data_IF_641335326846
#
_entry.id   IF_641335326846
#
_cell.length_a   1.000
_cell.length_b   1.000
_cell.length_c   1.000
_cell.angle_alpha   90.00
_cell.angle_beta   90.00
_cell.angle_gamma   90.00
#
_symmetry.space_group_name_H-M   'P 1'
#
loop_
_entity.id
_entity.type
_entity.pdbx_description
1 polymer ?
#
# COMPACT_ATOMS: atom_id res chain seq x y z
N UNK A 1 49.71 -37.83 -36.81
CA UNK A 1 49.59 -37.83 -35.61
C UNK A 1 49.59 -36.38 -35.31
N UNK A 2 48.38 -35.52 -36.00
CA UNK A 2 48.02 -34.06 -35.95
C UNK A 2 46.47 -33.92 -35.14
N UNK A 3 45.40 -35.20 -35.15
CA UNK A 3 44.66 -35.15 -35.11
C UNK A 3 44.08 -35.16 -33.29
N UNK A 4 44.77 -35.72 -32.35
CA UNK A 4 44.86 -35.88 -31.36
C UNK A 4 44.94 -34.84 -30.01
N UNK A 5 45.59 -33.49 -30.57
CA UNK A 5 45.34 -32.79 -29.64
C UNK A 5 44.51 -31.41 -30.03
N UNK A 6 43.23 -31.29 -30.75
CA UNK A 6 41.89 -30.71 -31.15
C UNK A 6 41.02 -30.75 -30.38
N UNK A 7 40.58 -32.78 -30.04
CA UNK A 7 39.33 -32.68 -29.72
C UNK A 7 39.58 -32.82 -27.87
N UNK A 8 40.96 -33.06 -26.94
CA UNK A 8 40.77 -32.68 -25.84
C UNK A 8 40.64 -31.55 -25.50
N UNK A 9 41.16 -30.26 -26.54
CA UNK A 9 40.61 -29.12 -26.11
C UNK A 9 39.14 -29.00 -25.88
N UNK A 10 39.05 -29.00 -26.91
CA UNK A 10 37.24 -28.97 -26.71
C UNK A 10 36.86 -29.66 -25.79
N UNK A 11 37.35 -31.18 -25.64
CA UNK A 11 36.48 -31.77 -24.19
C UNK A 11 36.79 -30.97 -22.71
N UNK A 12 38.12 -30.31 -22.62
CA UNK A 12 38.24 -29.40 -21.25
C UNK A 12 37.55 -28.12 -21.44
N UNK A 13 37.48 -27.24 -22.77
CA UNK A 13 36.33 -26.30 -22.81
C UNK A 13 34.91 -26.84 -22.53
N UNK A 14 34.48 -27.95 -22.51
CA UNK A 14 33.19 -28.38 -22.57
C UNK A 14 32.33 -28.81 -20.80
N UNK A 15 34.00 -29.39 -20.10
CA UNK A 15 33.79 -29.60 -18.93
C UNK A 15 33.67 -28.62 -18.23
N UNK A 16 34.49 -27.39 -18.97
CA UNK A 16 34.70 -26.24 -17.52
C UNK A 16 33.59 -25.27 -17.66
N UNK A 17 32.42 -25.32 -18.77
CA UNK A 17 31.41 -25.07 -19.33
C UNK A 17 30.76 -25.63 -18.51
N UNK A 18 30.01 -26.73 -18.38
CA UNK A 18 29.38 -27.74 -17.60
C UNK A 18 29.52 -27.52 -16.41
N UNK A 19 30.47 -27.49 -15.79
CA UNK A 19 30.90 -27.17 -14.09
C UNK A 19 29.95 -25.54 -13.77
N UNK A 20 30.18 -24.69 -14.41
CA UNK A 20 30.03 -23.94 -14.43
C UNK A 20 28.37 -23.54 -14.55
N UNK A 21 28.04 -24.41 -15.69
CA UNK A 21 26.42 -24.08 -15.42
C UNK A 21 26.24 -25.16 -14.13
N UNK A 22 26.80 -26.38 -13.87
CA UNK A 22 26.11 -26.87 -12.55
C UNK A 22 26.34 -25.85 -11.28
N UNK A 23 27.61 -25.39 -11.04
CA UNK A 23 27.84 -24.56 -10.00
C UNK A 23 26.74 -23.19 -9.91
N UNK A 24 26.47 -22.81 -11.64
CA UNK A 24 25.53 -21.56 -11.47
C UNK A 24 24.26 -21.91 -10.94
N UNK A 25 23.90 -23.01 -11.25
CA UNK A 25 22.21 -23.84 -10.94
C UNK A 25 22.35 -24.20 -8.67
N UNK A 26 23.55 -24.63 -8.62
CA UNK A 26 23.36 -24.36 -7.44
C UNK A 26 23.72 -23.50 -6.32
N UNK A 27 24.50 -22.14 -6.80
CA UNK A 27 24.29 -21.38 -6.30
C UNK A 27 23.04 -20.47 -6.17
N UNK A 28 22.29 -20.43 -7.39
CA UNK A 28 20.91 -20.38 -7.31
C UNK A 28 19.97 -21.21 -6.05
N UNK A 29 20.45 -21.71 -5.49
CA UNK A 29 19.30 -22.62 -4.38
C UNK A 29 20.10 -22.55 -3.16
N UNK A 30 21.15 -22.07 -2.83
CA UNK A 30 21.92 -21.54 -1.38
C UNK A 30 22.00 -20.23 -0.92
N UNK A 31 21.39 -19.00 -1.56
CA UNK A 31 21.33 -17.91 -0.97
C UNK A 31 19.87 -17.88 0.17
N UNK A 32 20.08 -17.53 1.12
CA UNK A 32 19.26 -18.01 2.25
C UNK A 32 18.92 -16.17 2.63
N UNK A 33 18.68 -15.47 1.30
CA UNK A 33 18.15 -14.23 0.69
C UNK A 33 17.14 -14.10 0.38
N UNK A 34 16.05 -14.18 1.12
CA UNK A 34 14.78 -14.42 0.58
C UNK A 34 14.17 -13.07 -0.46
N UNK A 35 14.35 -13.57 -1.45
CA UNK A 35 14.10 -13.34 -2.75
C UNK A 35 12.43 -13.20 -2.94
N UNK A 36 12.03 -11.86 -2.91
CA UNK A 36 10.45 -11.64 -3.20
C UNK A 36 10.50 -12.19 -4.41
N UNK A 37 9.25 -12.69 -4.46
CA UNK A 37 8.56 -13.65 -5.57
C UNK A 37 7.55 -12.53 -5.73
N UNK A 38 8.09 -11.83 -7.08
CA UNK A 38 6.80 -10.82 -7.87
C UNK A 38 5.92 -12.23 -7.68
N UNK A 39 4.96 -11.66 -7.53
CA UNK A 39 3.45 -12.45 -7.60
C UNK A 39 3.09 -12.40 -9.10
N UNK A 40 2.11 -12.82 -9.38
CA UNK A 40 1.53 -12.90 -10.65
C UNK A 40 0.83 -11.21 -10.80
N UNK A 41 0.75 -10.61 -11.92
CA UNK A 41 0.15 -9.30 -12.01
C UNK A 41 -1.44 -9.20 -12.11
N UNK A 42 -1.54 -8.00 -11.70
CA UNK A 42 -3.35 -7.83 -11.78
C UNK A 42 -3.90 -7.26 -12.33
N UNK A 43 -4.79 -7.07 -13.24
CA UNK A 43 -5.58 -6.36 -13.89
C UNK A 43 -6.72 -6.16 -13.39
N UNK A 44 -6.95 -4.55 -13.36
CA UNK A 44 -8.44 -4.33 -13.12
C UNK A 44 -9.19 -4.07 -14.18
N UNK A 45 -10.63 -3.57 -13.99
CA UNK A 45 -11.67 -3.10 -14.75
C UNK A 45 -11.12 -2.59 -16.13
N UNK A 46 -10.24 -1.39 -15.85
CA UNK A 46 -10.01 -0.40 -16.69
C UNK A 46 -8.77 -1.07 -17.84
N UNK A 47 -8.31 -2.22 -17.53
CA UNK A 47 -7.11 -3.14 -17.83
C UNK A 47 -5.33 -2.45 -17.49
N UNK A 48 -5.73 -1.82 -16.28
CA UNK A 48 -4.28 -1.31 -15.60
C UNK A 48 -3.63 -2.75 -15.29
N UNK A 49 -2.54 -2.81 -15.58
CA UNK A 49 -1.80 -4.07 -14.73
C UNK A 49 -1.15 -3.54 -13.49
N UNK A 50 -0.57 -4.15 -12.37
CA UNK A 50 -0.01 -3.92 -11.24
C UNK A 50 0.34 -5.27 -11.20
N UNK A 51 2.04 -4.83 -10.69
CA UNK A 51 2.75 -5.74 -10.00
C UNK A 51 2.61 -6.20 -8.33
N UNK A 52 2.58 -7.50 -8.21
CA UNK A 52 2.43 -7.80 -6.48
C UNK A 52 3.46 -8.12 -5.88
N UNK A 53 3.67 -8.01 -4.55
CA UNK A 53 4.50 -8.58 -3.87
C UNK A 53 4.25 -9.16 -2.38
N UNK A 54 4.75 -10.59 -2.29
CA UNK A 54 4.79 -11.36 -1.80
C UNK A 54 5.43 -11.44 -0.19
N UNK A 55 4.79 -10.94 0.89
CA UNK A 55 5.59 -10.53 1.87
C UNK A 55 4.58 -11.05 3.33
N UNK A 56 5.36 -12.36 3.63
CA UNK A 56 4.72 -12.84 5.16
C UNK A 56 4.18 -14.10 3.95
N UNK A 57 2.37 -14.16 4.73
CA UNK A 57 1.25 -14.52 4.21
C UNK A 57 0.58 -13.72 3.56
N UNK A 58 0.92 -12.49 3.18
CA UNK A 58 -0.23 -11.43 2.53
C UNK A 58 0.63 -11.52 1.04
N UNK A 59 -0.35 -10.60 0.23
CA UNK A 59 -0.11 -10.91 -1.56
C UNK A 59 -0.24 -9.34 -1.46
N UNK A 60 0.06 -7.98 -1.89
CA UNK A 60 0.07 -6.64 -1.64
C UNK A 60 0.16 -6.29 -2.82
N UNK A 61 -0.52 -5.45 -3.90
CA UNK A 61 -0.20 -4.61 -4.43
C UNK A 61 1.29 -3.78 -4.63
N UNK A 62 2.43 -3.77 -5.81
CA UNK A 62 3.72 -2.81 -5.83
C UNK A 62 2.86 -1.48 -6.11
N UNK A 63 2.16 -1.10 -6.52
CA UNK A 63 1.49 0.35 -7.27
C UNK A 63 0.59 0.78 -6.16
N UNK A 64 0.14 2.16 -6.50
CA UNK A 64 -0.78 2.51 -6.02
C UNK A 64 -2.22 2.27 -6.85
N UNK A 65 -3.14 2.11 -6.71
CA UNK A 65 -4.83 1.86 -7.70
C UNK A 65 -4.96 3.13 -8.88
N UNK A 66 -5.05 3.08 -9.70
CA UNK A 66 -5.43 3.62 -10.98
C UNK A 66 -6.72 3.78 -11.84
N UNK A 67 -7.74 3.10 -11.17
CA UNK A 67 -9.67 2.34 -11.62
C UNK A 67 -10.16 3.35 -11.66
N UNK A 68 -10.65 4.03 -12.83
CA UNK A 68 -11.68 5.34 -12.81
C UNK A 68 -13.23 4.96 -13.12
N UNK A 69 -13.01 3.66 -13.13
CA UNK A 69 -14.30 2.62 -12.94
C UNK A 69 -14.13 1.83 -11.65
N UNK A 70 -15.80 1.49 -11.49
CA UNK A 70 -16.09 0.16 -10.13
C UNK A 70 -15.90 -0.86 -10.94
N UNK A 71 -15.84 -1.96 -9.68
CA UNK A 71 -16.12 -3.09 -10.45
C UNK A 71 -16.81 -3.33 -11.22
N UNK A 72 -18.11 -2.99 -11.39
CA UNK A 72 -19.35 -3.36 -12.12
C UNK A 72 -19.29 -2.85 -13.47
N UNK A 73 -18.44 -1.61 -13.68
CA UNK A 73 -18.17 -0.58 -15.08
C UNK A 73 -18.73 0.19 -14.98
N UNK A 74 -19.24 0.92 -13.73
CA UNK A 74 -19.56 2.22 -14.19
C UNK A 74 -18.55 3.66 -13.92
N UNK A 75 -18.68 4.61 -14.33
CA UNK A 75 -17.41 5.58 -14.46
C UNK A 75 -17.67 6.16 -12.82
N UNK A 76 -16.35 6.25 -12.46
CA UNK A 76 -16.34 6.99 -11.21
C UNK A 76 -15.75 8.45 -11.41
N UNK A 77 -16.47 9.29 -10.64
CA UNK A 77 -16.34 11.22 -11.30
C UNK A 77 -15.05 11.68 -11.15
N UNK A 78 -14.16 11.90 -12.65
CA UNK A 78 -13.09 12.16 -12.51
C UNK A 78 -13.53 13.89 -11.84
N UNK A 79 -12.43 14.78 -10.80
CA UNK A 79 -12.90 15.63 -10.70
C UNK A 79 -11.33 16.72 -11.31
N UNK A 80 -11.44 17.93 -11.58
CA UNK A 80 -10.09 18.66 -12.05
C UNK A 80 -9.86 19.75 -11.94
N UNK A 81 -11.16 20.09 -10.53
CA UNK A 81 -11.08 21.37 -9.83
C UNK A 81 -11.73 21.62 -8.17
N UNK A 82 -10.57 22.89 -7.73
CA UNK A 82 -11.21 22.83 -5.95
C UNK A 82 -12.47 22.70 -6.00
N UNK A 83 -13.52 23.17 -6.18
CA UNK A 83 -14.91 24.09 -6.30
C UNK A 83 -16.08 22.57 -6.53
N UNK A 84 -15.38 21.47 -7.33
CA UNK A 84 -16.30 20.21 -7.96
C UNK A 84 -15.54 19.11 -7.27
N UNK A 85 -14.53 19.52 -6.40
CA UNK A 85 -14.24 18.42 -5.35
C UNK A 85 -14.97 18.40 -4.21
N UNK A 86 -14.89 19.99 -3.81
CA UNK A 86 -15.74 20.31 -2.52
C UNK A 86 -17.27 19.89 -2.47
N UNK A 87 -17.98 20.16 -3.70
CA UNK A 87 -19.33 19.54 -4.35
C UNK A 87 -19.36 18.45 -4.04
N UNK A 88 -18.56 17.84 -4.97
CA UNK A 88 -18.75 16.03 -4.68
C UNK A 88 -18.51 15.52 -3.50
N UNK A 89 -17.89 16.15 -2.25
CA UNK A 89 -17.83 15.48 -1.38
C UNK A 89 -18.94 16.65 -0.34
N UNK A 90 -19.44 17.42 -0.41
CA UNK A 90 -20.64 17.94 0.30
C UNK A 90 -22.22 16.76 -0.61
N UNK A 91 -22.01 16.40 -1.52
CA UNK A 91 -22.89 15.58 -1.74
C UNK A 91 -22.91 13.68 -1.91
N UNK A 92 -21.91 13.55 -1.33
CA UNK A 92 -21.53 12.20 -1.24
C UNK A 92 -21.49 11.62 -2.17
N UNK A 93 -20.86 12.38 -3.28
CA UNK A 93 -20.79 11.85 -4.88
C UNK A 93 -18.85 11.32 -4.83
N UNK A 94 -19.14 9.69 -4.87
CA UNK A 94 -17.53 9.12 -5.45
C UNK A 94 -17.23 10.01 -6.75
N UNK A 95 -16.09 10.09 -5.85
CA UNK A 95 -14.97 11.05 -6.99
C UNK A 95 -13.43 10.24 -6.78
N UNK A 96 -12.63 10.85 -7.97
CA UNK A 96 -10.86 10.63 -7.96
C UNK A 96 -10.26 11.91 -8.54
N UNK A 97 -9.25 11.80 -8.36
CA UNK A 97 -8.55 13.04 -9.34
C UNK A 97 -6.73 12.85 -9.07
N UNK A 98 -6.28 13.45 -10.04
CA UNK A 98 -5.07 13.15 -10.18
C UNK A 98 -4.45 14.30 -9.72
N UNK A 99 -3.22 13.81 -8.87
CA UNK A 99 -2.58 14.76 -8.44
C UNK A 99 -2.48 16.33 -9.34
N UNK A 100 -2.61 17.37 -8.76
CA UNK A 100 -1.87 18.74 -9.51
C UNK A 100 -2.80 18.40 -10.82
N UNK A 101 -3.94 17.70 -11.32
CA UNK A 101 -4.18 17.47 -12.44
C UNK A 101 -3.59 17.12 -13.23
N UNK A 102 -2.50 16.73 -13.20
CA UNK A 102 -1.45 16.39 -14.05
C UNK A 102 -1.39 14.80 -14.29
N UNK A 103 -2.16 14.04 -15.55
CA UNK A 103 -2.41 12.79 -15.80
C UNK A 103 -1.03 11.74 -15.72
N UNK A 104 0.50 12.97 -16.17
CA UNK A 104 1.27 12.18 -16.46
C UNK A 104 2.08 11.96 -15.21
N UNK A 105 1.89 12.26 -13.96
CA UNK A 105 2.18 12.31 -12.63
C UNK A 105 1.46 10.55 -11.96
N UNK A 106 0.46 10.01 -12.98
CA UNK A 106 0.11 9.42 -12.28
C UNK A 106 0.86 7.67 -12.18
N UNK A 107 2.05 7.67 -13.21
CA UNK A 107 2.54 6.25 -13.04
C UNK A 107 3.69 6.42 -11.68
N UNK A 108 3.39 7.94 -10.92
CA UNK A 108 4.70 8.03 -9.85
C UNK A 108 3.62 8.02 -8.56
N UNK A 109 2.18 8.33 -8.67
CA UNK A 109 1.71 8.43 -7.48
C UNK A 109 0.39 7.70 -7.44
N UNK A 110 -0.08 7.06 -8.72
CA UNK A 110 -1.65 6.93 -8.76
C UNK A 110 -1.99 7.51 -9.12
N UNK A 111 -3.99 7.72 -8.56
CA UNK A 111 -4.93 8.53 -8.17
C UNK A 111 -5.46 8.94 -6.87
N UNK A 112 -6.05 10.23 -6.78
CA UNK A 112 -6.37 10.23 -5.08
C UNK A 112 -7.97 9.79 -5.16
N UNK A 113 -8.30 8.80 -4.45
CA UNK A 113 -10.27 9.15 -4.44
C UNK A 113 -10.66 9.29 -3.44
N UNK A 114 -11.86 10.29 -3.22
CA UNK A 114 -12.74 10.24 -2.02
C UNK A 114 -12.83 9.26 -1.56
N UNK A 115 -13.11 9.38 0.10
CA UNK A 115 -13.52 8.02 0.93
C UNK A 115 -15.11 7.52 0.04
N UNK A 116 -15.70 8.46 -0.44
CA UNK A 116 -17.11 7.97 -0.94
C UNK A 116 -17.00 6.98 -2.29
N UNK A 117 -15.97 6.86 -3.00
CA UNK A 117 -15.50 6.20 -4.03
C UNK A 117 -14.93 4.65 -3.64
N UNK A 118 -14.10 4.83 -2.08
CA UNK A 118 -13.56 3.83 -1.58
C UNK A 118 -15.07 2.98 -0.57
N UNK A 119 -16.25 3.39 0.01
CA UNK A 119 -16.80 2.86 0.43
C UNK A 119 -17.90 2.89 -0.28
N UNK A 120 -17.84 2.47 -1.82
CA UNK A 120 -19.32 3.01 -2.44
C UNK A 120 -19.45 1.24 -2.98
N UNK A 121 -20.45 0.64 -2.47
CA UNK A 121 -21.09 -1.04 -2.77
C UNK A 121 -20.64 -1.81 -3.86
N UNK A 122 -20.46 -0.96 -4.82
CA UNK A 122 -19.90 -1.06 -6.52
C UNK A 122 -18.48 -1.79 -6.35
N UNK A 123 -17.86 -1.28 -5.40
CA UNK A 123 -16.29 -1.43 -5.06
C UNK A 123 -15.55 -0.94 -6.14
N UNK A 124 -13.75 -0.50 -5.72
CA UNK A 124 -13.00 -0.44 -6.71
C UNK A 124 -12.03 -1.72 -6.84
N UNK A 125 -12.08 -2.47 -5.56
CA UNK A 125 -10.96 -3.91 -6.00
C UNK A 125 -11.55 -4.99 -6.98
N UNK A 126 -10.65 -5.21 -7.92
CA UNK A 126 -10.68 -6.60 -9.01
C UNK A 126 -11.51 -7.52 -8.12
N UNK A 127 -11.76 -8.84 -8.74
CA UNK A 127 -12.16 -10.13 -8.00
C UNK A 127 -10.48 -10.44 -7.53
N UNK A 128 -10.79 -11.05 -6.24
CA UNK A 128 -10.13 -11.50 -5.37
C UNK A 128 -8.82 -10.86 -4.74
N UNK A 129 -9.33 -9.16 -4.84
CA UNK A 129 -8.25 -8.43 -4.11
C UNK A 129 -9.45 -7.29 -3.25
N UNK A 130 -8.67 -6.90 -2.32
CA UNK A 130 -9.91 -6.01 -1.31
C UNK A 130 -8.97 -4.85 -0.94
N UNK A 131 -9.75 -3.76 -0.24
CA UNK A 131 -9.12 -2.80 0.22
C UNK A 131 -8.48 -3.28 1.24
N UNK A 132 -7.89 -2.92 2.07
CA UNK A 132 -6.62 -3.30 3.31
C UNK A 132 -7.56 -2.81 4.35
N UNK A 133 -7.87 -3.40 5.39
CA UNK A 133 -8.36 -2.93 6.96
C UNK A 133 -7.41 -2.88 7.77
N UNK A 134 -7.58 -2.93 9.05
CA UNK A 134 -6.45 -2.30 10.23
C UNK A 134 -5.81 -3.90 10.56
N UNK A 135 -6.62 -5.25 10.13
CA UNK A 135 -5.71 -6.51 10.46
C UNK A 135 -4.57 -6.60 9.58
N UNK A 136 -5.19 -6.15 7.99
CA UNK A 136 -4.40 -6.37 7.21
C UNK A 136 -3.06 -5.60 6.95
N UNK A 137 -3.28 -4.31 7.70
CA UNK A 137 -1.69 -3.46 7.76
C UNK A 137 -1.22 -3.91 9.32
N UNK A 138 -2.01 -4.46 10.01
CA UNK A 138 -0.90 -5.28 11.47
C UNK A 138 -0.38 -6.30 10.86
N UNK A 139 -0.66 -7.09 10.21
CA UNK A 139 -0.35 -8.24 10.06
C UNK A 139 1.29 -7.72 8.82
N UNK A 140 1.14 -6.98 8.47
CA UNK A 140 1.71 -6.31 7.25
C UNK A 140 3.65 -5.60 8.20
N UNK A 141 2.46 -4.79 9.53
CA UNK A 141 3.79 -4.07 10.23
C UNK A 141 4.31 -5.15 11.31
N UNK A 142 3.84 -6.33 11.32
CA UNK A 142 4.54 -7.48 12.29
C UNK A 142 5.16 -7.90 10.93
N UNK A 143 5.01 -8.58 10.33
CA UNK A 143 5.70 -8.74 8.91
C UNK A 143 7.27 -7.89 8.53
N UNK A 144 7.36 -6.34 8.58
CA UNK A 144 8.07 -5.62 8.60
C UNK A 144 9.28 -5.87 9.53
N UNK A 145 8.54 -5.79 11.20
CA UNK A 145 9.05 -5.66 12.19
C UNK A 145 10.13 -7.08 12.42
N UNK A 146 9.57 -8.40 11.97
CA UNK A 146 10.14 -9.48 11.85
C UNK A 146 9.47 -10.03 13.19
N UNK A 147 8.52 -9.75 13.45
CA UNK A 147 7.29 -10.11 15.29
C UNK A 147 6.22 -9.24 14.91
N UNK A 148 6.21 -9.20 16.69
CA UNK A 148 5.16 -8.27 16.90
C UNK A 148 6.07 -7.35 16.59
N UNK A 149 4.59 -6.00 15.78
CA UNK A 149 5.35 -3.99 15.91
C UNK A 149 5.22 -3.31 17.08
N UNK A 150 6.11 -2.77 17.41
CA UNK A 150 6.31 -2.13 18.28
C UNK A 150 5.13 -1.18 18.22
N UNK A 151 3.92 -0.99 19.44
CA UNK A 151 2.83 0.08 19.25
C UNK A 151 3.35 1.47 19.42
N UNK A 152 3.15 2.09 19.19
CA UNK A 152 3.58 3.80 19.24
C UNK A 152 2.31 4.28 19.67
N UNK A 153 2.18 4.77 21.00
CA UNK A 153 1.12 5.07 21.85
C UNK A 153 0.33 6.01 20.90
N UNK A 154 -0.63 6.34 20.35
CA UNK A 154 -1.41 7.07 19.34
C UNK A 154 -1.87 8.24 20.74
N UNK A 155 -2.82 9.36 20.33
CA UNK A 155 -3.60 10.03 21.17
C UNK A 155 -4.65 9.10 21.69
N UNK A 156 -4.61 8.63 23.02
CA UNK A 156 -5.89 8.15 23.08
C UNK A 156 -6.66 9.37 24.40
N UNK A 157 -7.97 8.98 23.95
CA UNK A 157 -9.00 10.07 24.80
C UNK A 157 -10.01 9.16 25.20
N UNK A 158 -10.90 9.84 26.48
CA UNK A 158 -11.81 9.18 27.27
C UNK A 158 -13.13 9.88 26.88
N UNK A 159 -14.42 9.46 26.78
CA UNK A 159 -16.23 9.75 26.50
C UNK A 159 -16.57 9.11 27.34
N UNK A 160 -17.53 9.71 28.40
CA UNK A 160 -18.48 8.74 29.02
C UNK A 160 -19.62 8.45 27.42
N UNK A 161 -20.37 6.86 27.25
CA UNK A 161 -20.98 6.56 26.07
C UNK A 161 -22.80 7.18 27.21
N UNK A 162 -24.09 7.03 26.40
CA UNK A 162 -24.63 7.00 26.86
C UNK A 162 -25.26 7.06 28.49
N UNK A 163 -24.51 5.39 28.38
CA UNK A 163 -24.88 4.66 29.35
C UNK A 163 -24.08 5.29 31.23
N UNK A 164 -23.14 6.33 30.66
CA UNK A 164 -22.31 6.76 31.66
C UNK A 164 -21.15 6.88 32.11
N UNK A 165 -20.93 5.07 31.13
CA UNK A 165 -19.75 4.46 31.37
C UNK A 165 -18.77 5.13 30.23
N UNK A 166 -17.02 4.92 31.09
CA UNK A 166 -16.00 5.74 30.14
C UNK A 166 -15.39 4.91 29.35
N UNK A 167 -14.83 5.10 27.84
CA UNK A 167 -14.95 4.30 27.04
C UNK A 167 -13.79 4.86 26.27
N UNK A 168 -12.45 4.07 25.93
CA UNK A 168 -11.58 4.61 25.43
C UNK A 168 -11.29 4.93 24.00
N UNK A 169 -11.26 5.74 23.73
CA UNK A 169 -10.96 6.38 22.34
C UNK A 169 -9.75 6.24 21.88
N UNK A 170 -9.33 6.05 20.28
CA UNK A 170 -8.16 5.84 20.01
C UNK A 170 -8.45 6.76 18.53
N UNK A 171 -7.98 7.58 18.85
CA UNK A 171 -7.70 8.72 17.83
C UNK A 171 -6.65 7.87 16.97
N UNK A 172 -5.57 7.64 17.11
CA UNK A 172 -4.70 7.23 16.16
C UNK A 172 -4.50 5.72 16.79
N UNK A 173 -4.07 4.69 15.62
CA UNK A 173 -3.04 3.57 16.13
C UNK A 173 -1.43 3.97 15.59
N UNK A 174 -0.28 3.63 15.59
CA UNK A 174 0.90 3.72 15.36
C UNK A 174 1.83 2.37 15.53
N UNK A 175 3.30 2.72 14.79
CA UNK A 175 4.06 1.48 15.09
C UNK A 175 5.36 2.55 14.71
N UNK A 176 5.99 1.78 16.06
CA UNK A 176 7.63 3.05 16.02
C UNK A 176 8.38 2.34 14.76
N UNK A 177 9.39 2.95 14.42
CA UNK A 177 10.49 3.04 13.88
C UNK A 177 10.08 1.98 12.02
N UNK A 178 8.40 1.82 11.81
CA UNK A 178 8.31 1.11 10.76
C UNK A 178 8.10 2.13 9.16
N UNK A 179 8.42 3.46 9.66
CA UNK A 179 8.59 4.35 8.58
C UNK A 179 9.17 4.37 7.89
N UNK A 180 10.53 3.93 8.05
CA UNK A 180 11.70 4.13 7.41
C UNK A 180 12.08 2.83 6.61
N UNK A 181 11.18 1.58 6.94
CA UNK A 181 11.56 0.65 6.29
C UNK A 181 10.75 0.62 4.90
N UNK A 182 9.18 1.04 5.27
CA UNK A 182 8.41 1.21 4.43
C UNK A 182 8.93 2.17 2.90
N UNK A 183 9.73 2.80 3.41
CA UNK A 183 10.70 3.70 2.09
C UNK A 183 11.76 3.15 1.65
N UNK A 184 11.78 1.46 1.94
CA UNK A 184 13.09 0.74 1.32
C UNK A 184 14.17 0.42 1.96
N UNK A 185 14.38 1.25 3.44
CA UNK A 185 15.66 0.78 3.92
C UNK A 185 15.41 -0.66 4.68
N UNK A 186 16.78 -1.12 4.93
CA UNK A 186 17.21 -2.45 5.64
C UNK A 186 16.02 -1.93 6.88
N UNK A 187 15.91 -4.04 7.23
CA UNK A 187 14.85 -4.16 8.67
C UNK A 187 15.74 -5.00 9.39
N UNK A 188 15.55 -5.53 10.33
CA UNK A 188 16.55 -6.59 10.92
C UNK A 188 16.12 -7.84 10.70
N UNK A 189 14.61 -7.92 10.15
CA UNK A 189 14.08 -9.02 9.73
C UNK A 189 14.49 -9.09 8.02
N UNK A 190 15.25 -10.54 8.62
CA UNK A 190 16.11 -11.14 7.62
C UNK A 190 15.21 -11.64 6.20
N UNK A 191 13.80 -11.79 6.36
CA UNK A 191 12.81 -12.35 4.94
C UNK A 191 12.65 -11.12 4.52
N UNK A 192 12.75 -9.70 4.86
CA UNK A 192 12.78 -8.47 4.11
C UNK A 192 13.94 -7.83 3.68
N UNK A 193 13.99 -8.90 2.42
CA UNK A 193 15.48 -8.14 1.60
C UNK A 193 15.99 -6.96 1.36
N UNK A 194 17.21 -6.27 1.42
CA UNK A 194 17.05 -4.89 0.95
C UNK A 194 16.74 -4.56 -0.52
N UNK A 195 15.94 -4.78 -1.71
CA UNK A 195 15.58 -4.74 -2.38
C UNK A 195 13.92 -4.52 -2.42
N UNK A 196 12.82 -5.02 -1.36
CA UNK A 196 12.52 -5.58 -1.34
C UNK A 196 11.11 -5.13 -0.37
N UNK A 197 11.35 -3.91 -0.25
CA UNK A 197 10.08 -3.14 0.85
C UNK A 197 9.10 -3.00 -0.27
N UNK A 198 7.73 -2.64 0.53
CA UNK A 198 6.39 -2.40 0.05
C UNK A 198 6.64 -0.44 0.17
N UNK A 199 7.36 -0.09 -1.17
CA UNK A 199 8.06 1.06 -1.37
C UNK A 199 6.75 2.07 -1.22
N UNK A 200 6.52 2.92 -0.10
CA UNK A 200 5.96 4.25 -0.11
C UNK A 200 5.84 5.18 -1.36
N UNK A 201 4.95 5.18 -2.33
CA UNK A 201 4.43 5.90 -3.43
C UNK A 201 3.88 7.37 -2.59
N UNK A 202 4.53 8.40 -2.47
CA UNK A 202 4.35 9.57 -1.52
C UNK A 202 3.59 10.20 -2.76
N UNK A 203 2.07 9.86 -2.77
CA UNK A 203 1.45 10.40 -3.39
C UNK A 203 0.57 11.47 -2.71
N UNK A 204 0.67 11.69 -1.20
CA UNK A 204 0.50 12.94 -0.74
C UNK A 204 -1.08 12.83 -0.31
N UNK A 205 -2.14 13.84 -0.30
CA UNK A 205 -3.69 13.87 -0.20
C UNK A 205 -3.92 15.09 -0.79
N UNK A 206 -5.84 15.03 -0.99
CA UNK A 206 -6.27 16.19 -1.63
C UNK A 206 -6.89 16.23 -0.10
N UNK A 207 -7.43 17.54 0.26
CA UNK A 207 -7.86 18.06 1.49
C UNK A 207 -9.85 18.45 0.77
N UNK A 208 -10.25 18.55 2.33
CA UNK A 208 -11.84 18.88 2.13
C UNK A 208 -12.13 20.17 0.86
N UNK A 209 -11.54 20.57 0.22
CA UNK A 209 -11.25 22.18 -0.21
C UNK A 209 -10.92 21.69 -1.83
N UNK A 210 -10.33 20.58 -1.94
CA UNK A 210 -9.46 20.49 -3.20
C UNK A 210 -8.23 20.68 -3.01
N UNK A 211 -7.55 21.24 -2.10
CA UNK A 211 -5.74 21.24 -2.20
C UNK A 211 -5.03 20.27 -2.07
N UNK A 212 -3.91 20.45 -2.56
CA UNK A 212 -3.38 19.01 -2.45
C UNK A 212 -1.84 19.06 -1.66
N UNK A 213 -1.29 18.32 -0.78
CA UNK A 213 -0.45 18.61 0.15
C UNK A 213 -0.23 17.03 0.19
N UNK A 214 2.19 17.80 0.50
CA UNK A 214 2.43 16.48 0.81
C UNK A 214 3.17 15.29 -0.58
N UNK A 215 2.72 15.48 -1.80
CA UNK A 215 3.79 14.52 -2.55
C UNK A 215 5.05 14.87 -2.66
N UNK A 216 5.62 13.49 -2.68
CA UNK A 216 7.18 13.54 -2.65
C UNK A 216 7.28 13.25 -0.82
N UNK A 217 6.97 13.59 -0.25
CA UNK A 217 7.09 13.65 1.06
C UNK A 217 6.36 12.89 1.93
N UNK A 218 4.97 12.46 1.91
CA UNK A 218 3.95 11.49 2.45
C UNK A 218 3.22 10.99 1.71
N UNK A 219 2.88 9.48 1.87
CA UNK A 219 2.10 8.84 1.19
C UNK A 219 0.65 8.27 2.60
N UNK A 220 -0.43 8.73 1.84
CA UNK A 220 -1.42 8.32 2.79
C UNK A 220 -2.03 7.46 1.34
N UNK A 221 -2.81 6.18 2.38
CA UNK A 221 -3.50 5.32 1.89
C UNK A 221 -4.37 5.05 2.53
N UNK A 222 -6.02 4.70 2.08
CA UNK A 222 -6.94 4.59 2.62
C UNK A 222 -6.81 3.18 3.43
N UNK A 223 -7.39 2.89 4.66
CA UNK A 223 -7.92 1.88 5.57
C UNK A 223 -9.45 2.03 5.20
N UNK A 224 -9.90 0.37 4.96
CA UNK A 224 -11.29 0.51 4.90
C UNK A 224 -11.93 -1.11 4.95
N UNK A 225 -12.24 -1.73 6.20
CA UNK A 225 -12.80 -1.07 7.66
C UNK A 225 -11.31 -0.75 8.00
N UNK A 226 -12.19 0.51 8.79
CA UNK A 226 -11.43 -0.09 10.58
C UNK A 226 -12.23 0.22 11.71
N UNK A 227 -11.79 -0.82 12.59
CA UNK A 227 -12.36 -1.12 13.80
C UNK A 227 -12.39 -0.60 15.04
N UNK A 228 -11.52 0.69 15.05
CA UNK A 228 -11.13 1.27 16.53
C UNK A 228 -12.50 2.34 16.12
N UNK A 229 -13.15 3.42 17.03
CA UNK A 229 -14.24 3.81 17.52
C UNK A 229 -13.92 5.66 16.97
N UNK A 230 -14.34 5.87 16.04
CA UNK A 230 -14.05 7.48 15.74
C UNK A 230 -15.29 8.21 16.52
N UNK A 231 -15.34 9.17 17.09
CA UNK A 231 -16.17 10.07 17.73
C UNK A 231 -15.14 11.27 17.25
N UNK A 232 -16.24 12.34 17.23
CA UNK A 232 -16.19 13.98 16.32
C UNK A 232 -17.87 14.58 17.35
N UNK A 233 -16.66 15.45 18.04
CA UNK A 233 -18.27 16.29 18.87
C UNK A 233 -19.85 15.81 19.36
N UNK A 234 -18.83 14.52 20.02
CA UNK A 234 -20.19 13.63 20.76
C UNK A 234 -21.02 12.85 19.89
N UNK A 235 -21.01 12.59 18.54
CA UNK A 235 -21.60 12.16 17.36
C UNK A 235 -20.62 11.04 16.91
N UNK A 236 -21.33 9.96 17.06
CA UNK A 236 -20.47 8.35 16.58
C UNK A 236 -20.21 8.88 14.72
N UNK A 237 -19.44 8.81 14.47
CA UNK A 237 -19.16 8.86 13.11
C UNK A 237 -18.78 7.83 12.62
N UNK A 238 -20.22 6.99 11.86
CA UNK A 238 -19.71 6.03 11.60
C UNK A 238 -18.96 6.13 10.16
N UNK A 239 -17.89 6.68 9.96
CA UNK A 239 -17.26 6.41 8.73
C UNK A 239 -16.22 5.07 9.50
N UNK A 240 -16.31 3.85 8.74
CA UNK A 240 -15.44 2.74 8.53
C UNK A 240 -13.89 3.40 7.78
N UNK A 241 -13.84 4.41 7.80
CA UNK A 241 -12.70 5.18 6.34
C UNK A 241 -11.46 5.07 7.50
N UNK A 242 -10.63 4.46 7.32
CA UNK A 242 -9.14 5.21 8.09
C UNK A 242 -7.96 5.53 6.84
N UNK A 243 -7.26 6.14 7.51
CA UNK A 243 -5.92 6.04 6.84
C UNK A 243 -4.74 5.66 7.11
N UNK A 244 -3.75 5.17 6.16
CA UNK A 244 -2.31 5.12 7.22
C UNK A 244 -1.51 6.34 6.38
N UNK A 245 -0.60 6.51 7.39
CA UNK A 245 0.20 8.05 7.12
C UNK A 245 1.77 7.39 7.20
N UNK A 246 2.75 7.89 5.92
CA UNK A 246 4.42 7.34 6.29
C UNK A 246 4.41 8.80 5.99
N UNK A 247 5.56 9.00 6.68
CA UNK A 247 6.43 10.54 6.14
C UNK A 247 7.99 10.49 5.81
N UNK A 248 8.86 10.60 5.23
CA UNK A 248 10.31 10.77 5.52
C UNK A 248 10.64 11.50 6.65
N UNK A 249 10.01 12.44 7.20
CA UNK A 249 10.36 13.16 8.15
C UNK A 249 10.00 12.26 9.51
N UNK A 250 9.35 11.38 9.36
CA UNK A 250 9.12 10.64 10.69
C UNK A 250 9.60 9.06 10.81
N UNK A 251 9.64 8.91 11.91
CA UNK A 251 10.30 7.37 12.14
C UNK A 251 8.87 6.35 12.05
N UNK A 252 7.90 7.05 13.08
CA UNK A 252 6.15 6.16 12.97
C UNK A 252 5.46 6.07 11.53
N UNK A 253 4.88 4.78 11.68
CA UNK A 253 3.79 4.79 10.75
C UNK A 253 2.65 5.11 11.74
N UNK A 254 1.73 6.24 10.82
CA UNK A 254 0.14 6.08 11.88
C UNK A 254 -0.61 5.38 10.74
N UNK A 255 -1.96 5.00 11.88
CA UNK A 255 -3.38 4.80 11.51
C UNK A 255 -4.62 5.65 12.26
N UNK A 256 -5.14 6.99 11.43
CA UNK A 256 -6.14 7.78 12.25
C UNK A 256 -7.24 7.46 11.14
N UNK A 257 -8.50 7.76 11.89
CA UNK A 257 -9.66 8.22 10.75
C UNK A 257 -9.29 9.10 9.52
N UNK A 258 -10.40 8.38 8.52
CA UNK A 258 -10.11 8.77 7.46
C UNK A 258 -11.26 9.96 7.28
N UNK A 259 -11.64 11.22 6.94
CA UNK A 259 -12.56 11.65 6.41
C UNK A 259 -13.02 11.85 4.74
N UNK A 260 -14.52 11.09 5.08
CA UNK A 260 -15.10 10.65 2.94
C UNK A 260 -14.48 12.25 2.09
N UNK A 261 -14.68 13.24 2.30
CA UNK A 261 -14.16 14.54 1.87
C UNK A 261 -13.26 14.46 1.60
N UNK A 262 -12.10 14.10 1.96
CA UNK A 262 -10.60 14.24 1.79
C UNK A 262 -10.18 12.95 0.73
N UNK A 263 -8.85 12.90 -0.21
CA UNK A 263 -8.92 11.94 -0.78
C UNK A 263 -7.67 11.55 -0.63
N UNK A 264 -7.24 10.33 -0.67
CA UNK A 264 -5.88 9.78 -0.22
C UNK A 264 -6.05 7.96 -1.49
N UNK A 265 -4.44 8.04 -1.99
CA UNK A 265 -4.12 6.58 -2.79
C UNK A 265 -4.88 5.14 -1.94
N UNK A 266 -5.20 4.42 -2.81
CA UNK A 266 -5.22 3.13 -2.38
C UNK A 266 -4.14 1.89 -2.79
N UNK A 267 -3.90 0.64 -2.11
CA UNK A 267 -3.14 -0.25 -2.60
C UNK A 267 -3.32 -1.20 -2.13
N UNK A 268 -4.13 -2.17 -2.69
CA UNK A 268 -4.86 -3.47 -2.67
C UNK A 268 -4.11 -4.55 -2.02
N UNK A 269 -4.93 -5.71 -1.39
CA UNK A 269 -4.16 -7.05 -0.58
C UNK A 269 -5.36 -7.96 -1.31
N UNK A 270 -4.68 -9.17 -1.46
CA UNK A 270 -5.22 -10.28 -2.16
C UNK A 270 -6.24 -10.39 -0.87
N UNK A 271 -7.16 -10.88 -1.11
CA UNK A 271 -7.90 -11.71 -0.16
C UNK A 271 -7.77 -13.26 0.14
#
# INVERSE_FOLDING_TARGET
MKNLKLSVKYFLFALAFGVVLFSCSEMLKNDGVARLQYADKIKDHDGNEYATLKMGEQTWMAENLQVTHFRNGDPILQVTSNYDWFEAGEQGVPAWRYYSDDASVSEKYGILYNGYAVSDPRGLAPDGWKMPGMDDWQMLMDYLAGGEAEPWPGSTSFMKNEDGEEVELRLNVGWRNLAPVLMGRQTDNPDVGSEAVFKAQFAGQIDQYGNFYGADETAFWWVFPIDFPVFFMGKELFTELGKIRVSKNRENVFASPGFAKKGYAIRLVKE
#
